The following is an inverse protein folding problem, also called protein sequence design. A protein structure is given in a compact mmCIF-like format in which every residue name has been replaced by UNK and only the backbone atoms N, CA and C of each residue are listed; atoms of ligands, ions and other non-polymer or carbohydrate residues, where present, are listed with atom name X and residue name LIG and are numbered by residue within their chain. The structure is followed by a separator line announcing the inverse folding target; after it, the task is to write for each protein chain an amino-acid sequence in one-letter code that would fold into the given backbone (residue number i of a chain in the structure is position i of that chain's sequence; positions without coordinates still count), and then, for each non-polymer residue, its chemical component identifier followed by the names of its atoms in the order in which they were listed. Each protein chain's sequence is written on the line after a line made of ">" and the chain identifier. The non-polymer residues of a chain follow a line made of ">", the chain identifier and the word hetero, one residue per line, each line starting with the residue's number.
data_IF_717908110496
#
_entry.id   IF_717908110496
#
_cell.length_a   1.000
_cell.length_b   1.000
_cell.length_c   1.000
_cell.angle_alpha   90.00
_cell.angle_beta   90.00
_cell.angle_gamma   90.00
#
_symmetry.space_group_name_H-M   'P 1'
#
loop_
_entity.id
_entity.type
_entity.pdbx_description
1 polymer ?
#
# COMPACT_ATOMS: atom_id res chain seq x y z
N UNK A 1 -3.05 -3.81 4.16
CA UNK A 1 -3.04 -3.64 3.19
C UNK A 1 -3.23 -5.22 3.03
N UNK A 2 -4.22 -5.38 1.77
CA UNK A 2 -4.51 -6.83 1.54
C UNK A 2 -4.98 -7.49 0.33
N UNK A 3 -4.34 -8.45 -0.04
CA UNK A 3 -4.44 -9.33 -1.13
C UNK A 3 -5.05 -9.10 -1.98
N UNK A 4 -5.67 -9.44 -3.10
CA UNK A 4 -6.03 -8.72 -3.85
C UNK A 4 -7.35 -7.76 -4.39
N UNK A 5 -8.28 -7.98 -5.27
CA UNK A 5 -8.85 -6.28 -6.03
C UNK A 5 -9.76 -5.95 -5.00
N UNK A 6 -9.56 -5.95 -3.81
CA UNK A 6 -10.86 -5.77 -2.95
C UNK A 6 -11.38 -3.98 -2.36
N UNK A 7 -10.87 -2.71 -3.39
CA UNK A 7 -10.78 -1.64 -3.23
C UNK A 7 -11.86 -1.22 -3.50
N UNK A 8 -12.56 -1.66 -4.53
CA UNK A 8 -14.13 -1.11 -4.71
C UNK A 8 -15.07 -1.25 -3.52
N UNK A 9 -15.23 -2.52 -3.02
CA UNK A 9 -15.76 -3.11 -1.87
C UNK A 9 -15.73 -2.10 -0.87
N UNK A 10 -14.07 -1.86 -0.37
CA UNK A 10 -14.24 -1.13 0.81
C UNK A 10 -14.41 0.26 0.53
N UNK A 11 -14.27 0.68 -0.58
CA UNK A 11 -14.56 1.87 -0.91
C UNK A 11 -15.77 2.34 -0.83
N UNK A 12 -17.18 1.34 -0.98
CA UNK A 12 -18.39 1.33 -0.89
C UNK A 12 -18.93 1.41 0.83
N UNK A 13 -17.86 0.83 1.89
CA UNK A 13 -18.10 0.82 3.00
C UNK A 13 -17.21 1.71 3.77
N UNK A 14 -16.53 2.50 3.69
CA UNK A 14 -15.30 3.09 3.78
C UNK A 14 -14.97 4.69 2.96
N UNK A 15 -15.92 4.83 1.88
CA UNK A 15 -15.38 6.00 1.04
C UNK A 15 -14.26 5.80 0.19
N UNK A 16 -14.34 6.29 -0.81
CA UNK A 16 -13.11 6.66 -2.12
C UNK A 16 -12.25 7.71 -1.56
N UNK A 17 -13.07 8.33 -0.78
CA UNK A 17 -11.82 9.89 -0.02
C UNK A 17 -10.82 8.89 1.06
N UNK A 18 -11.19 7.95 1.15
CA UNK A 18 -10.64 7.12 2.65
C UNK A 18 -10.09 5.88 2.24
N UNK A 19 -10.01 5.42 0.69
CA UNK A 19 -9.69 3.98 0.32
C UNK A 19 -8.36 4.89 -0.73
N UNK A 20 -7.50 3.95 -0.77
CA UNK A 20 -6.16 4.00 -2.24
C UNK A 20 -5.98 2.56 -1.97
N UNK A 21 -5.57 2.22 -3.32
CA UNK A 21 -5.11 1.05 -3.73
C UNK A 21 -3.67 1.02 -3.36
N UNK A 22 -3.40 -0.12 -3.29
CA UNK A 22 -1.89 -0.83 -2.79
C UNK A 22 -1.05 -2.13 -3.33
N UNK A 23 0.44 -1.88 -3.96
CA UNK A 23 0.74 -3.57 -3.87
C UNK A 23 1.60 -3.23 -3.26
N UNK A 24 2.23 -4.49 -2.50
CA UNK A 24 3.23 -4.72 -1.46
C UNK A 24 4.27 -5.80 -1.74
N UNK A 25 5.42 -5.81 -2.59
CA UNK A 25 6.24 -6.59 -2.44
C UNK A 25 7.68 -6.88 -1.71
N UNK A 26 7.47 -6.55 -0.69
CA UNK A 26 8.62 -6.36 0.89
C UNK A 26 7.92 -7.60 1.51
N UNK A 27 8.60 -8.41 2.22
CA UNK A 27 8.44 -10.20 2.83
C UNK A 27 8.39 -9.85 4.28
N UNK A 28 7.64 -10.41 5.17
CA UNK A 28 7.98 -10.93 6.70
C UNK A 28 7.25 -12.01 6.72
N UNK A 29 7.89 -12.81 7.96
CA UNK A 29 7.90 -14.04 8.14
C UNK A 29 7.49 -13.75 9.52
N UNK A 30 6.74 -14.26 10.33
CA UNK A 30 6.10 -14.76 11.61
C UNK A 30 7.28 -15.80 11.84
N UNK A 31 7.93 -15.75 12.52
CA UNK A 31 8.47 -17.17 13.29
C UNK A 31 8.37 -17.40 14.71
N UNK A 32 7.95 -17.10 15.35
CA UNK A 32 7.12 -17.53 16.66
C UNK A 32 6.10 -15.86 17.28
N UNK A 33 5.42 -16.17 18.48
CA UNK A 33 4.53 -15.08 18.94
C UNK A 33 5.33 -13.76 19.37
N UNK A 34 5.15 -13.11 18.55
CA UNK A 34 5.86 -11.63 18.55
C UNK A 34 7.46 -11.35 18.20
N UNK A 35 7.77 -12.54 17.33
CA UNK A 35 9.08 -12.36 16.32
C UNK A 35 9.22 -12.14 15.29
N UNK A 36 9.15 -10.90 14.73
CA UNK A 36 9.23 -10.87 13.01
C UNK A 36 10.84 -11.12 12.16
N UNK A 37 10.80 -11.78 11.07
CA UNK A 37 11.84 -11.69 10.37
C UNK A 37 11.67 -11.19 9.08
N UNK A 38 12.38 -9.62 9.41
CA UNK A 38 12.20 -8.71 8.09
C UNK A 38 12.42 -9.97 6.79
N UNK A 39 11.69 -9.78 5.76
CA UNK A 39 12.46 -10.53 4.47
C UNK A 39 12.79 -8.82 3.86
N UNK A 40 13.82 -9.52 3.03
CA UNK A 40 15.14 -8.23 2.14
C UNK A 40 14.16 -7.56 1.25
N UNK A 41 14.44 -6.16 0.84
CA UNK A 41 14.03 -5.13 0.11
C UNK A 41 13.03 -5.33 -1.08
N UNK A 42 12.08 -5.28 -0.48
CA UNK A 42 10.58 -5.02 -1.75
C UNK A 42 10.27 -3.35 -2.26
N UNK A 43 9.10 -3.55 -3.21
CA UNK A 43 8.39 -2.46 -3.80
C UNK A 43 7.40 -2.36 -3.01
N UNK A 44 6.85 -1.02 -2.50
CA UNK A 44 5.67 -0.12 -2.36
C UNK A 44 5.11 0.53 -3.76
N UNK A 45 3.48 0.32 -3.94
CA UNK A 45 2.79 1.36 -5.24
C UNK A 45 1.59 1.41 -4.65
N UNK A 46 1.54 2.84 -4.76
CA UNK A 46 0.60 3.19 -4.12
C UNK A 46 -0.53 4.25 -5.73
N UNK A 47 -1.70 4.31 -5.55
CA UNK A 47 -2.50 4.58 -6.83
C UNK A 47 -4.12 4.88 -5.66
N UNK A 48 -4.49 6.22 -6.73
CA UNK A 48 -6.20 6.12 -6.80
C UNK A 48 -6.76 5.34 -7.30
N UNK A 49 -8.38 5.04 -6.38
CA UNK A 49 -9.26 4.20 -7.55
C UNK A 49 -9.31 4.53 -9.05
N UNK A 50 -9.65 6.04 -8.62
CA UNK A 50 -10.02 7.06 -10.42
C UNK A 50 -8.79 7.04 -11.12
N UNK A 51 -7.54 6.57 -10.69
CA UNK A 51 -6.25 6.70 -11.42
C UNK A 51 -5.64 7.73 -12.00
N UNK A 52 -5.96 9.14 -10.74
CA UNK A 52 -5.60 10.56 -10.54
C UNK A 52 -4.64 10.30 -10.24
N UNK A 53 -3.64 11.56 -10.00
CA UNK A 53 -2.19 11.48 -8.94
C UNK A 53 -2.86 12.68 -8.25
N UNK A 54 -2.36 12.34 -6.92
CA UNK A 54 -3.21 13.20 -5.45
C UNK A 54 -1.72 13.83 -5.31
N UNK A 55 -2.47 14.45 -4.15
CA UNK A 55 -1.19 15.50 -3.09
C UNK A 55 -0.92 14.08 -2.42
N UNK A 56 -2.04 13.76 -1.75
CA UNK A 56 -2.04 12.32 -0.68
C UNK A 56 -1.61 11.26 -1.25
N UNK A 57 -1.62 10.79 -2.30
CA UNK A 57 -0.49 9.76 -2.68
C UNK A 57 0.81 9.81 -2.89
N UNK A 58 1.14 10.94 -2.94
CA UNK A 58 2.55 11.92 -2.62
C UNK A 58 3.13 11.65 -1.61
N UNK A 59 2.20 12.49 -0.37
CA UNK A 59 2.64 12.41 0.90
C UNK A 59 2.70 10.89 1.57
N UNK A 60 1.66 10.03 1.11
CA UNK A 60 1.46 8.76 1.52
C UNK A 60 3.24 7.88 1.14
N UNK A 61 3.52 7.97 0.30
CA UNK A 61 4.43 7.31 -0.31
C UNK A 61 5.57 8.14 0.21
N UNK A 62 5.82 9.17 0.58
CA UNK A 62 6.79 9.71 1.68
C UNK A 62 6.80 9.23 2.73
N UNK A 63 6.01 9.45 3.97
CA UNK A 63 5.42 8.43 4.97
C UNK A 63 5.82 7.24 4.90
N UNK A 64 6.03 6.07 3.85
CA UNK A 64 6.06 4.81 3.49
C UNK A 64 7.52 4.79 3.31
N UNK A 65 8.26 5.64 2.61
CA UNK A 65 9.57 5.50 2.49
C UNK A 65 10.14 4.60 2.91
N UNK A 66 10.17 4.76 4.54
CA UNK A 66 11.11 3.84 5.35
C UNK A 66 11.34 2.61 5.64
N UNK A 67 10.23 1.85 4.80
CA UNK A 67 9.81 0.71 4.43
C UNK A 67 10.58 0.02 2.67
N UNK A 68 11.02 1.03 1.66
CA UNK A 68 11.96 0.98 0.75
C UNK A 68 11.27 1.80 -0.14
N UNK A 69 11.34 1.29 -1.48
CA UNK A 69 11.39 1.97 -2.54
C UNK A 69 9.39 2.20 -2.52
N UNK A 70 8.90 3.57 -2.86
CA UNK A 70 7.78 3.60 -2.65
C UNK A 70 7.16 4.79 -3.92
N UNK A 71 6.96 3.74 -4.66
CA UNK A 71 6.23 4.64 -6.18
C UNK A 71 4.91 5.01 -6.13
N UNK A 72 4.24 5.62 -7.10
CA UNK A 72 2.81 6.41 -7.41
C UNK A 72 2.58 6.23 -8.56
N UNK A 73 1.17 4.92 -8.54
CA UNK A 73 1.01 4.96 -10.00
C UNK A 73 -0.34 6.14 -10.17
N UNK A 74 -0.79 5.88 -11.91
CA UNK A 74 -2.29 6.27 -12.44
C UNK A 74 -3.03 5.30 -12.84
N UNK A 75 -2.35 3.77 -12.87
CA UNK A 75 -2.91 3.06 -13.61
C UNK A 75 -2.57 1.47 -13.01
#
# INVERSE_FOLDING_TARGET
>A
MQNGLHEAVLAEHLGVERTVGAFVDFFADVVEPGVIAGGGTGALVLGELDGRTSTRIAELARDLATWGPVETTTT
#
